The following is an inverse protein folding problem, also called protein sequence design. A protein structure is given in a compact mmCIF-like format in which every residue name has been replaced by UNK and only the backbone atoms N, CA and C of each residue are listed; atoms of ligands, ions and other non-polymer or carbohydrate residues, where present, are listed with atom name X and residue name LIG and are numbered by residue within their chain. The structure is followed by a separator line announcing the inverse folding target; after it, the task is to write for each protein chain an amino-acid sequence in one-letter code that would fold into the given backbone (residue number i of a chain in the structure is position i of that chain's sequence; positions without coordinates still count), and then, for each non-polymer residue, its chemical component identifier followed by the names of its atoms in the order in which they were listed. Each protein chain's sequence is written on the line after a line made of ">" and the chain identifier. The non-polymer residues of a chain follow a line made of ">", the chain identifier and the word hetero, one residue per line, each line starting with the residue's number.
data_IF_377679953308
#
_entry.id   IF_377679953308
#
_cell.length_a   1.000
_cell.length_b   1.000
_cell.length_c   1.000
_cell.angle_alpha   90.00
_cell.angle_beta   90.00
_cell.angle_gamma   90.00
#
_symmetry.space_group_name_H-M   'P 1'
#
loop_
_entity.id
_entity.type
_entity.pdbx_description
1 polymer ?
#
# COMPACT_ATOMS: atom_id res chain seq x y z
N UNK A 1 5.81 25.04 -0.16
CA UNK A 1 6.12 24.60 0.75
C UNK A 1 7.36 23.87 0.52
N UNK A 2 8.49 24.06 1.59
CA UNK A 2 9.91 23.51 0.55
C UNK A 2 9.75 22.07 0.76
N UNK A 3 9.86 21.56 -0.50
CA UNK A 3 10.59 20.35 -0.59
C UNK A 3 9.89 19.00 -0.45
N UNK A 4 8.40 18.37 -0.34
CA UNK A 4 8.44 16.78 -0.30
C UNK A 4 9.17 16.30 -1.43
N UNK A 5 9.89 15.50 -0.52
CA UNK A 5 11.28 15.05 -1.26
C UNK A 5 10.40 14.00 -2.13
N UNK A 6 11.35 14.40 -3.55
CA UNK A 6 10.94 13.63 -4.64
C UNK A 6 11.22 11.97 -4.40
N UNK A 7 11.40 11.35 -3.70
CA UNK A 7 11.76 10.13 -3.28
C UNK A 7 10.38 9.60 -2.54
N UNK A 8 9.93 10.33 -1.98
CA UNK A 8 8.38 10.09 -1.03
C UNK A 8 7.60 9.81 -2.41
N UNK A 9 7.74 10.72 -3.38
CA UNK A 9 6.49 11.32 -4.23
C UNK A 9 5.98 10.07 -5.44
N UNK A 10 7.41 9.58 -5.72
CA UNK A 10 8.17 8.31 -6.59
C UNK A 10 7.48 7.07 -6.04
N UNK A 11 7.62 6.91 -4.54
CA UNK A 11 7.33 5.75 -3.45
C UNK A 11 5.46 6.06 -3.73
N UNK A 12 4.94 7.40 -3.10
CA UNK A 12 3.81 6.96 -3.29
C UNK A 12 2.94 7.10 -4.40
N UNK A 13 3.44 7.32 -5.58
CA UNK A 13 2.97 7.20 -6.81
C UNK A 13 2.80 5.56 -7.35
N UNK A 14 4.12 4.69 -6.63
CA UNK A 14 4.35 3.01 -6.69
C UNK A 14 3.06 2.68 -6.00
N UNK A 15 3.24 3.56 -4.95
CA UNK A 15 1.93 2.19 -3.75
C UNK A 15 0.31 2.29 -4.76
N UNK A 16 0.20 3.64 -5.09
CA UNK A 16 -1.04 3.56 -5.88
C UNK A 16 -1.15 3.06 -7.34
N UNK A 17 -0.03 2.93 -7.92
CA UNK A 17 0.08 1.77 -9.19
C UNK A 17 -0.04 -0.01 -8.59
N UNK A 18 0.60 0.01 -7.86
CA UNK A 18 0.52 -1.40 -7.28
C UNK A 18 -0.81 -2.09 -6.79
N UNK A 19 -1.70 -0.94 -5.99
CA UNK A 19 -2.57 -1.16 -4.97
C UNK A 19 -3.79 -1.82 -6.53
N UNK A 20 -3.54 -0.94 -7.52
CA UNK A 20 -4.61 -1.00 -8.70
C UNK A 20 -4.13 -2.18 -9.72
N UNK A 21 -2.89 -2.33 -9.53
CA UNK A 21 -2.00 -3.66 -10.55
C UNK A 21 -2.92 -4.90 -10.25
N UNK A 22 -3.26 -5.41 -11.21
CA UNK A 22 -3.36 -7.05 -11.37
C UNK A 22 -2.64 -8.08 -11.35
N UNK A 23 -2.18 -8.91 -10.61
CA UNK A 23 -1.38 -9.44 -10.50
C UNK A 23 -1.10 -10.92 -10.46
N UNK A 24 -0.69 -11.58 -11.62
CA UNK A 24 -1.22 -12.94 -11.95
C UNK A 24 -1.21 -13.76 -10.06
N UNK A 25 -0.40 -13.60 -9.57
CA UNK A 25 -0.02 -13.68 -8.14
C UNK A 25 -0.49 -12.92 -7.39
N UNK A 26 -1.64 -13.05 -6.44
CA UNK A 26 -1.68 -12.01 -5.31
C UNK A 26 -0.03 -11.73 -4.54
N UNK A 27 0.47 -13.23 -4.31
CA UNK A 27 1.38 -13.39 -3.43
C UNK A 27 2.83 -12.84 -3.86
N UNK A 28 3.05 -12.27 -5.02
CA UNK A 28 4.27 -11.41 -5.57
C UNK A 28 4.20 -10.04 -5.49
N UNK A 29 3.25 -9.74 -4.75
CA UNK A 29 2.72 -8.08 -4.53
C UNK A 29 4.32 -7.41 -3.95
N UNK A 30 4.95 -7.42 -2.45
CA UNK A 30 5.99 -7.68 -1.85
C UNK A 30 7.03 -7.70 -2.96
N UNK A 31 7.59 -8.82 -3.67
CA UNK A 31 8.41 -9.14 -4.21
C UNK A 31 8.85 -8.15 -5.72
N UNK A 32 7.66 -7.85 -6.64
CA UNK A 32 7.34 -7.30 -7.54
C UNK A 32 7.22 -5.87 -7.06
N UNK A 33 6.82 -5.31 -5.75
CA UNK A 33 7.39 -3.80 -5.54
C UNK A 33 8.62 -3.46 -4.77
N UNK A 34 8.85 -4.60 -4.06
CA UNK A 34 10.56 -4.27 -3.89
C UNK A 34 11.69 -4.40 -5.00
N UNK A 35 11.32 -5.11 -5.83
CA UNK A 35 12.05 -5.31 -7.01
C UNK A 35 12.33 -4.36 -8.01
N UNK A 36 10.97 -2.88 -8.08
CA UNK A 36 11.10 -1.55 -8.37
C UNK A 36 11.94 -0.76 -7.55
N UNK A 37 11.72 -1.14 -6.02
CA UNK A 37 12.46 0.51 -5.85
C UNK A 37 13.23 0.12 -5.46
N UNK A 38 14.07 -1.23 -5.50
CA UNK A 38 15.58 -1.44 -5.24
C UNK A 38 16.15 -0.70 -6.67
N UNK A 39 15.51 -0.55 -7.62
CA UNK A 39 16.24 -0.10 -8.75
C UNK A 39 16.12 1.08 -9.11
N UNK A 40 15.06 1.99 -8.71
CA UNK A 40 14.70 3.11 -8.69
C UNK A 40 15.57 4.02 -7.18
N UNK A 41 15.75 3.32 -6.39
CA UNK A 41 16.57 4.47 -5.24
C UNK A 41 16.72 3.30 -4.43
N UNK A 42 18.57 3.72 -5.06
CA UNK A 42 19.65 3.63 -4.10
C UNK A 42 19.31 3.97 -2.65
N UNK A 43 19.61 3.66 -1.95
CA UNK A 43 19.26 3.85 -0.21
C UNK A 43 18.19 4.34 0.34
N UNK A 44 17.04 4.09 -0.61
CA UNK A 44 15.60 3.96 0.71
C UNK A 44 16.18 3.06 1.62
N UNK A 45 15.33 3.85 3.13
CA UNK A 45 15.38 3.11 3.86
C UNK A 45 14.59 1.70 3.96
N UNK A 46 14.72 0.44 5.00
CA UNK A 46 14.39 -1.22 4.27
C UNK A 46 12.46 -0.52 4.81
N UNK A 47 11.70 -1.53 3.80
CA UNK A 47 10.31 -1.40 3.80
C UNK A 47 9.68 -2.22 4.47
N UNK A 48 9.24 -2.35 5.37
CA UNK A 48 8.54 -3.54 6.08
C UNK A 48 6.75 -3.84 5.59
N UNK A 49 7.04 -4.98 4.97
CA UNK A 49 5.90 -5.27 4.74
C UNK A 49 4.81 -4.01 3.80
N UNK A 50 6.16 -3.44 2.99
CA UNK A 50 5.56 -2.62 1.78
C UNK A 50 5.32 -0.67 2.32
N UNK A 51 5.88 -0.72 3.31
CA UNK A 51 5.91 0.44 4.60
C UNK A 51 6.94 1.01 4.87
N UNK A 52 7.48 2.30 4.46
CA UNK A 52 8.69 2.80 4.35
C UNK A 52 8.89 2.45 6.43
N UNK A 53 9.88 2.14 6.62
CA UNK A 53 10.55 2.38 8.24
C UNK A 53 10.77 3.67 8.77
N UNK A 54 11.06 4.30 7.98
CA UNK A 54 11.19 5.36 8.72
C UNK A 54 10.83 6.97 8.67
N UNK A 55 9.30 6.19 7.98
CA UNK A 55 8.51 6.99 8.12
C UNK A 55 7.18 6.22 8.61
N UNK A 56 7.20 5.04 8.85
CA UNK A 56 5.86 4.08 9.19
C UNK A 56 4.77 4.85 10.07
N UNK A 57 4.87 5.82 10.88
CA UNK A 57 3.71 6.16 11.49
C UNK A 57 2.74 7.00 10.54
N UNK A 58 3.58 7.51 9.90
CA UNK A 58 2.62 8.25 8.55
C UNK A 58 2.21 7.38 7.53
N UNK A 59 3.27 6.32 7.21
CA UNK A 59 2.64 5.47 6.49
C UNK A 59 1.37 4.42 7.02
N UNK A 60 1.06 4.39 8.03
CA UNK A 60 -0.17 3.70 8.28
C UNK A 60 -1.17 3.97 8.62
N UNK A 61 -1.13 5.79 8.50
CA UNK A 61 -2.32 6.01 7.89
C UNK A 61 -2.85 6.09 6.22
N UNK A 62 -2.40 5.49 5.33
CA UNK A 62 -2.78 5.10 4.01
C UNK A 62 -4.44 4.99 3.85
N UNK A 63 -4.77 5.44 2.83
CA UNK A 63 -6.69 5.46 2.82
C UNK A 63 -6.60 4.56 1.31
N UNK A 64 -7.64 3.80 1.38
CA UNK A 64 -7.87 3.57 0.16
C UNK A 64 -8.94 4.74 -0.75
N UNK A 65 -9.04 4.98 -1.80
CA UNK A 65 -9.99 6.00 -2.48
C UNK A 65 -11.10 5.32 -2.76
N UNK A 66 -11.23 4.65 -2.89
CA UNK A 66 -12.45 2.59 -3.05
C UNK A 66 -12.42 1.88 -2.64
N UNK A 67 -14.04 0.83 -3.40
CA UNK A 67 -13.58 -0.47 -2.63
C UNK A 67 -12.63 -1.04 -2.81
N UNK A 68 -11.69 -1.27 -1.61
CA UNK A 68 -10.29 -2.34 -1.71
C UNK A 68 -11.06 -4.16 -1.76
N UNK A 69 -10.70 -4.61 -1.70
CA UNK A 69 -10.70 -6.07 -1.43
C UNK A 69 -9.29 -6.42 -0.56
N UNK A 70 -9.30 -7.85 0.04
CA UNK A 70 -7.98 -8.53 0.51
C UNK A 70 -7.79 -9.50 -0.69
N UNK A 71 -6.63 -9.33 -0.81
CA UNK A 71 -5.52 -10.50 -1.65
C UNK A 71 -5.81 -11.72 -0.81
N UNK A 72 -5.91 -12.59 -2.06
CA UNK A 72 -5.61 -14.13 -2.02
C UNK A 72 -4.37 -14.67 -1.48
N UNK A 73 -4.49 -15.03 -0.03
CA UNK A 73 -3.31 -15.74 0.80
C UNK A 73 -3.03 -14.46 1.81
N UNK A 74 -3.23 -13.40 1.65
CA UNK A 74 -3.64 -12.82 2.80
C UNK A 74 -4.42 -13.10 4.29
N UNK A 75 -4.95 -14.35 4.13
CA UNK A 75 -6.02 -14.75 5.08
C UNK A 75 -5.70 -16.36 5.65
N UNK A 76 -4.88 -16.56 4.76
CA UNK A 76 -4.44 -18.68 5.49
C UNK A 76 -2.99 -18.96 4.95
N UNK A 77 -1.82 -19.26 4.84
CA UNK A 77 -1.13 -20.35 4.94
C UNK A 77 -1.55 -21.52 5.71
N UNK A 78 -2.27 -22.50 5.36
CA UNK A 78 -2.22 -23.77 5.91
C UNK A 78 -1.06 -24.14 7.02
N UNK A 79 -0.39 -23.77 7.78
CA UNK A 79 0.73 -24.50 8.53
C UNK A 79 0.09 -25.79 8.63
N UNK A 80 1.49 -26.69 7.70
CA UNK A 80 1.34 -27.77 8.37
C UNK A 80 2.15 -28.22 9.55
N UNK A 81 1.04 -28.01 10.79
CA UNK A 81 1.28 -28.33 12.23
C UNK A 81 1.47 -27.53 13.11
N UNK A 82 1.12 -26.33 12.83
CA UNK A 82 0.67 -25.28 14.03
C UNK A 82 -0.33 -24.61 13.70
N UNK A 83 -1.88 -24.85 14.65
CA UNK A 83 -2.78 -24.51 14.81
C UNK A 83 -3.47 -22.63 14.46
N UNK A 84 -2.15 -21.82 14.29
CA UNK A 84 -2.46 -20.52 13.79
C UNK A 84 -2.19 -20.18 12.30
N UNK A 85 -3.48 -19.93 11.59
CA UNK A 85 -3.05 -19.49 10.19
C UNK A 85 -2.29 -18.54 10.23
N UNK A 86 -1.17 -18.00 9.50
CA UNK A 86 -0.02 -16.82 9.53
C UNK A 86 -1.44 -16.11 8.59
N UNK A 87 -1.43 -14.93 8.63
CA UNK A 87 -1.82 -14.29 7.20
C UNK A 87 -0.50 -13.70 7.06
N UNK A 88 -0.64 -14.05 5.30
CA UNK A 88 0.52 -13.44 4.95
C UNK A 88 0.74 -12.22 4.51
N UNK A 89 0.11 -11.06 5.03
CA UNK A 89 -0.29 -9.92 5.09
C UNK A 89 -1.06 -9.10 6.09
N UNK A 90 -0.39 -8.38 6.74
CA UNK A 90 -1.26 -7.56 7.93
C UNK A 90 -2.58 -6.71 7.34
N UNK A 91 -3.23 -6.84 7.89
CA UNK A 91 -4.53 -5.55 7.79
C UNK A 91 -4.03 -4.29 7.64
N UNK A 92 -3.30 -3.94 8.30
CA UNK A 92 -2.88 -2.46 8.43
C UNK A 92 -1.96 -2.23 7.53
N UNK A 93 -1.48 -3.22 6.79
CA UNK A 93 -0.24 -2.55 5.41
C UNK A 93 -1.45 -2.86 3.95
N UNK A 94 -1.17 -1.94 3.31
CA UNK A 94 -1.90 -1.77 1.80
C UNK A 94 -1.65 -2.79 1.30
N UNK A 95 -0.04 -3.00 1.33
CA UNK A 95 0.05 -4.55 0.69
C UNK A 95 -1.30 -5.85 0.96
N UNK A 96 -1.47 -6.02 2.00
CA UNK A 96 -2.77 -6.38 2.19
C UNK A 96 -4.04 -6.65 1.51
N UNK A 97 -4.00 -5.46 0.48
CA UNK A 97 -5.41 -4.88 -0.12
C UNK A 97 -5.26 -4.65 -1.99
N UNK A 98 -6.28 -4.84 -2.51
CA UNK A 98 -6.31 -4.60 -3.94
C UNK A 98 -7.42 -3.81 -4.74
N UNK A 99 -6.83 -3.50 -5.70
CA UNK A 99 -8.39 -3.17 -6.14
C UNK A 99 -8.76 -1.48 -6.31
N UNK A 100 -8.44 -0.83 -5.60
CA UNK A 100 -8.40 0.46 -5.38
C UNK A 100 -7.65 1.49 -5.32
N UNK A 101 -6.66 2.32 -5.51
CA UNK A 101 -5.65 2.95 -4.57
C UNK A 101 -5.36 3.48 -3.42
N UNK A 102 -4.59 3.21 -3.28
CA UNK A 102 -3.71 3.37 -1.52
C UNK A 102 -3.57 4.88 -1.89
N UNK A 103 -3.59 5.70 -0.85
CA UNK A 103 -3.11 7.04 -0.89
C UNK A 103 -2.43 7.55 0.63
N UNK A 104 -1.57 8.01 0.78
CA UNK A 104 -1.11 8.69 2.28
C UNK A 104 -1.84 10.17 2.69
N UNK A 105 -1.83 10.24 4.19
CA UNK A 105 -2.36 11.64 4.31
C UNK A 105 -2.14 12.88 4.17
N UNK A 106 -0.83 12.89 3.45
CA UNK A 106 0.07 13.75 3.27
C UNK A 106 -0.62 14.20 1.40
N UNK A 107 -1.24 13.39 0.68
CA UNK A 107 -1.71 13.71 -0.88
C UNK A 107 -3.29 14.24 -0.47
N UNK A 108 -3.94 13.70 0.78
CA UNK A 108 -5.38 14.11 0.66
C UNK A 108 -5.40 15.56 1.66
N UNK A 109 -4.20 15.78 2.54
CA UNK A 109 -4.39 16.86 3.33
C UNK A 109 -3.50 18.57 2.50
N UNK A 110 -2.53 17.91 1.56
CA UNK A 110 -1.44 18.70 0.74
C UNK A 110 -1.88 19.30 -0.57
N UNK A 111 -2.80 18.77 -1.43
CA UNK A 111 -3.26 19.18 -2.46
C UNK A 111 -4.59 18.81 -2.92
N UNK A 112 -5.81 19.62 -3.26
CA UNK A 112 -6.70 19.02 -3.98
C UNK A 112 -6.90 17.56 -4.96
N UNK A 113 -7.30 16.99 -4.37
CA UNK A 113 -7.73 16.15 -5.48
C UNK A 113 -8.80 16.67 -6.29
N UNK A 114 -9.02 16.10 -7.35
CA UNK A 114 -10.35 16.74 -8.13
C UNK A 114 -11.06 16.05 -7.75
N UNK A 115 -11.84 16.09 -6.33
CA UNK A 115 -12.85 15.56 -5.71
C UNK A 115 -14.31 15.90 -6.64
N UNK A 116 -14.41 15.20 -7.55
CA UNK A 116 -16.00 15.05 -8.51
C UNK A 116 -16.98 14.56 -7.33
N UNK A 117 -17.65 14.94 -5.88
CA UNK A 117 -18.58 15.22 -5.53
C UNK A 117 -19.06 13.72 -4.73
N UNK A 118 -18.52 12.52 -4.69
CA UNK A 118 -19.11 11.60 -5.15
C UNK A 118 -18.38 10.35 -3.79
N UNK A 119 -17.60 10.57 -4.15
CA UNK A 119 -16.70 8.64 -3.56
C UNK A 119 -16.24 8.64 -1.97
N UNK A 120 -16.04 10.29 -1.02
CA UNK A 120 -15.77 9.89 0.13
C UNK A 120 -17.02 9.11 1.10
N UNK A 121 -18.08 8.97 0.59
CA UNK A 121 -19.39 8.63 1.56
C UNK A 121 -19.71 7.31 1.79
N UNK A 122 -19.15 6.72 0.99
CA UNK A 122 -19.17 5.13 0.80
C UNK A 122 -18.10 3.95 1.27
N UNK A 123 -16.78 5.31 1.85
CA UNK A 123 -15.92 3.94 2.60
C UNK A 123 -16.09 4.18 4.04
N UNK A 124 -16.80 4.74 4.77
CA UNK A 124 -17.14 5.11 6.03
C UNK A 124 -18.53 4.27 6.69
N UNK A 125 -19.35 3.14 5.52
CA UNK A 125 -20.22 2.35 6.27
C UNK A 125 -19.92 1.36 6.46
#
# INVERSE_FOLDING_TARGET
>A
MPFTDQRVLVYEHLVNDYTTKELSYDSDILNAFEGVLQNIFEGISPVLIGLPERHFDAALLWVSLGHAVRREGATEIPEAGAGNSMHLYPSWAWTGWKGSPAIYAIDVFGEALPWNGGQLNSCIE
#
